data_IF_832565606511
#
_entry.id   IF_832565606511
#
_cell.length_a   1.000
_cell.length_b   1.000
_cell.length_c   1.000
_cell.angle_alpha   90.00
_cell.angle_beta   90.00
_cell.angle_gamma   90.00
#
_symmetry.space_group_name_H-M   'P 1'
#
loop_
_entity.id
_entity.type
_entity.pdbx_description
1 polymer ?
#
# COMPACT_ATOMS: atom_id res chain seq x y z
N UNK A 1 17.82 -6.60 24.47
CA UNK A 1 17.92 -7.76 25.23
C UNK A 1 17.86 -6.80 26.59
N UNK A 2 17.09 -7.51 27.58
CA UNK A 2 16.72 -7.17 28.77
C UNK A 2 18.01 -7.61 29.64
N UNK A 3 18.36 -6.45 30.58
CA UNK A 3 19.46 -7.22 31.14
C UNK A 3 18.89 -7.76 32.46
N UNK A 4 19.76 -8.56 32.87
CA UNK A 4 19.34 -10.15 34.02
C UNK A 4 19.46 -11.56 33.30
N UNK A 5 19.71 -12.21 34.20
CA UNK A 5 19.64 -13.63 34.13
C UNK A 5 18.82 -14.66 33.77
N UNK A 6 17.24 -14.57 34.64
CA UNK A 6 16.29 -14.98 35.25
C UNK A 6 14.98 -14.00 35.17
N UNK A 7 14.38 -14.42 33.76
CA UNK A 7 13.11 -13.70 33.95
C UNK A 7 12.07 -14.92 34.60
N UNK A 8 11.44 -14.45 35.57
CA UNK A 8 10.74 -15.04 36.62
C UNK A 8 9.20 -15.10 36.26
N UNK A 9 8.67 -14.23 35.94
CA UNK A 9 7.37 -14.02 35.98
C UNK A 9 6.81 -12.70 34.53
N UNK A 10 6.12 -12.75 33.38
CA UNK A 10 5.53 -12.13 32.68
C UNK A 10 4.09 -11.90 33.12
N UNK A 11 3.27 -10.22 33.16
CA UNK A 11 2.27 -10.38 33.46
C UNK A 11 1.97 -9.25 31.77
N UNK A 12 0.79 -9.42 32.06
CA UNK A 12 0.12 -8.64 30.48
C UNK A 12 -0.77 -7.81 30.71
N UNK A 13 -1.30 -6.41 30.04
CA UNK A 13 -2.20 -5.12 30.22
C UNK A 13 -3.56 -6.38 29.78
N UNK A 14 -4.72 -5.99 30.05
CA UNK A 14 -6.27 -6.27 29.53
C UNK A 14 -5.75 -6.09 28.23
N UNK A 15 -5.54 -5.16 27.52
CA UNK A 15 -5.77 -4.52 25.94
C UNK A 15 -4.68 -5.38 25.34
N UNK A 16 -3.45 -6.17 25.95
CA UNK A 16 -2.82 -6.80 25.56
C UNK A 16 -1.41 -5.63 24.86
N UNK A 17 -1.39 -4.56 25.18
CA UNK A 17 -0.39 -3.48 24.47
C UNK A 17 0.94 -3.24 25.54
N UNK A 18 0.98 -3.74 26.59
CA UNK A 18 2.24 -3.65 27.71
C UNK A 18 2.14 -4.69 28.19
N UNK A 19 3.11 -5.42 28.68
CA UNK A 19 3.81 -6.41 29.59
C UNK A 19 4.69 -6.27 30.50
N UNK A 20 4.33 -6.80 31.50
CA UNK A 20 5.55 -6.43 32.85
C UNK A 20 5.93 -7.76 32.78
N UNK A 21 7.32 -8.15 32.46
CA UNK A 21 8.77 -9.12 32.92
C UNK A 21 8.86 -8.91 34.53
N UNK A 22 9.40 -9.43 35.50
CA UNK A 22 10.00 -9.86 36.48
C UNK A 22 11.63 -11.02 36.21
N UNK A 23 12.26 -9.86 36.42
CA UNK A 23 14.12 -10.33 35.67
C UNK A 23 14.96 -10.10 37.10
N UNK A 24 14.77 -11.27 37.78
CA UNK A 24 15.60 -11.11 38.78
C UNK A 24 15.32 -10.46 40.15
N UNK A 25 15.83 -9.07 39.97
CA UNK A 25 15.29 -8.28 40.95
C UNK A 25 14.79 -7.20 40.68
N UNK A 26 14.16 -6.96 38.98
CA UNK A 26 13.64 -6.11 38.56
C UNK A 26 12.56 -6.14 38.07
N UNK A 27 11.78 -5.12 37.78
CA UNK A 27 10.43 -5.64 37.04
C UNK A 27 10.75 -4.46 35.56
N UNK A 28 10.74 -5.08 34.21
CA UNK A 28 10.57 -4.44 33.31
C UNK A 28 9.25 -4.10 32.57
N UNK A 29 8.97 -3.10 32.16
CA UNK A 29 8.08 -2.73 31.43
C UNK A 29 7.93 -2.97 29.83
N UNK A 30 7.14 -3.29 29.25
CA UNK A 30 7.54 -3.06 27.43
C UNK A 30 5.96 -2.71 27.05
N UNK A 31 6.15 -1.92 25.82
CA UNK A 31 5.35 -1.70 24.90
C UNK A 31 4.98 -2.10 23.92
N UNK A 32 4.12 -2.57 23.38
CA UNK A 32 3.66 -3.85 21.85
C UNK A 32 3.07 -2.48 21.35
N UNK A 33 4.07 -2.28 19.82
CA UNK A 33 3.48 -1.06 19.11
C UNK A 33 3.13 -2.64 18.25
N UNK A 34 1.63 -2.65 17.60
CA UNK A 34 1.42 -3.28 16.39
C UNK A 34 1.80 -2.55 14.94
N UNK A 35 2.23 -3.57 13.84
CA UNK A 35 2.94 -3.18 12.82
C UNK A 35 1.52 -2.85 12.21
N UNK A 36 0.85 -1.39 12.41
CA UNK A 36 -0.21 -1.14 11.23
C UNK A 36 0.44 -0.81 9.88
N UNK A 37 -0.47 -0.99 8.96
CA UNK A 37 -0.02 -0.18 7.65
C UNK A 37 -0.50 1.10 8.15
N UNK A 38 0.24 1.82 7.72
CA UNK A 38 0.20 3.66 7.57
C UNK A 38 1.51 3.83 6.34
N UNK A 39 0.84 5.24 5.97
CA UNK A 39 1.37 6.12 5.27
C UNK A 39 1.10 7.73 5.49
N UNK A 40 1.97 8.39 4.93
CA UNK A 40 1.26 10.24 4.83
C UNK A 40 1.56 10.57 3.79
N UNK A 41 0.56 10.87 3.26
CA UNK A 41 0.38 12.63 2.40
C UNK A 41 0.07 13.67 2.54
N UNK A 42 -0.44 14.57 1.89
CA UNK A 42 -0.96 15.43 1.97
C UNK A 42 -1.33 16.31 3.50
N UNK A 43 -0.50 15.74 4.80
CA UNK A 43 -0.39 16.79 6.06
C UNK A 43 -1.18 15.44 6.66
N UNK A 44 -1.57 14.56 6.11
CA UNK A 44 -2.81 13.53 6.50
C UNK A 44 -1.77 12.18 6.80
N UNK A 45 -2.10 11.85 7.80
CA UNK A 45 -1.10 10.25 8.77
C UNK A 45 -2.52 9.22 8.21
N UNK A 46 -2.49 7.94 7.35
CA UNK A 46 -3.01 7.36 6.58
C UNK A 46 -2.78 5.88 7.43
N UNK A 47 -3.48 5.50 8.28
CA UNK A 47 -3.70 4.11 9.35
C UNK A 47 -4.48 3.26 9.12
N UNK A 48 -4.37 1.86 9.00
CA UNK A 48 -5.55 0.93 9.02
C UNK A 48 -5.42 0.34 10.80
N UNK A 49 -6.63 -0.46 11.38
CA UNK A 49 -6.56 -1.25 12.47
C UNK A 49 -7.81 -1.95 12.69
N UNK A 50 -7.93 -2.91 12.85
CA UNK A 50 -9.02 -3.56 13.63
C UNK A 50 -9.47 -3.08 14.66
N UNK A 51 -10.61 -3.10 14.66
CA UNK A 51 -11.35 -2.58 15.77
C UNK A 51 -11.66 -3.42 16.69
N UNK A 52 -11.36 -3.65 18.12
CA UNK A 52 -11.41 -5.09 19.13
C UNK A 52 -12.44 -5.25 19.14
N UNK A 53 -13.36 -3.91 19.08
CA UNK A 53 -15.08 -4.92 19.84
C UNK A 53 -15.58 -5.52 18.96
N UNK A 54 -15.17 -5.11 17.35
CA UNK A 54 -16.69 -5.96 16.78
C UNK A 54 -16.01 -6.72 15.61
N UNK A 55 -13.98 -6.65 15.22
CA UNK A 55 -13.55 -7.12 14.34
C UNK A 55 -13.84 -6.49 12.84
N UNK A 56 -14.05 -4.84 13.17
CA UNK A 56 -14.25 -4.09 11.76
C UNK A 56 -13.03 -3.69 11.79
N UNK A 57 -12.69 -3.87 10.54
CA UNK A 57 -11.57 -2.81 9.75
C UNK A 57 -12.09 -1.20 9.47
N UNK A 58 -10.72 -0.86 10.24
CA UNK A 58 -10.70 0.95 9.48
C UNK A 58 -9.59 1.16 9.10
N UNK A 59 -9.65 2.44 8.34
CA UNK A 59 -8.48 3.53 7.62
C UNK A 59 -8.88 4.54 8.72
N UNK A 60 -8.05 5.26 9.36
CA UNK A 60 -8.08 6.55 9.52
C UNK A 60 -7.65 7.53 8.73
N UNK A 61 -8.40 8.58 8.56
CA UNK A 61 -6.78 10.32 7.64
C UNK A 61 -7.13 10.94 9.03
N UNK A 62 -5.73 11.22 9.41
CA UNK A 62 -5.53 12.18 10.43
C UNK A 62 -5.05 13.48 9.91
N UNK A 63 -5.84 14.33 10.18
CA UNK A 63 -5.04 15.35 8.95
C UNK A 63 -4.60 16.39 10.40
N UNK A 64 -2.79 16.07 10.15
CA UNK A 64 -1.86 16.76 10.98
C UNK A 64 -2.25 18.15 11.37
N UNK A 65 -2.59 19.15 10.74
CA UNK A 65 -2.38 20.75 10.61
C UNK A 65 -4.07 20.96 11.72
N UNK A 66 -5.14 20.42 11.32
CA UNK A 66 -6.54 20.78 12.18
C UNK A 66 -6.51 19.37 13.29
N UNK A 67 -5.59 18.68 13.27
CA UNK A 67 -6.08 17.51 14.67
C UNK A 67 -7.46 16.98 14.07
N UNK A 68 -8.02 16.56 13.01
CA UNK A 68 -9.26 15.95 12.54
C UNK A 68 -9.19 14.97 11.90
N UNK A 69 -9.91 13.69 12.54
CA UNK A 69 -9.70 12.26 12.12
C UNK A 69 -11.21 11.95 11.29
N UNK A 70 -10.93 11.63 10.18
CA UNK A 70 -11.65 10.97 9.24
C UNK A 70 -11.36 9.89 9.63
N UNK A 71 -12.42 8.56 9.64
CA UNK A 71 -12.67 7.48 9.91
C UNK A 71 -13.65 6.52 8.60
N UNK A 72 -13.07 5.79 7.83
CA UNK A 72 -13.91 4.90 7.33
C UNK A 72 -13.69 3.43 7.50
N UNK A 73 -14.86 2.73 7.74
CA UNK A 73 -14.86 1.51 7.95
C UNK A 73 -14.90 0.75 6.32
N UNK A 74 -13.99 0.06 6.58
CA UNK A 74 -13.15 -0.84 4.92
C UNK A 74 -12.72 -2.40 5.43
N UNK A 75 -13.09 -3.04 4.28
CA UNK A 75 -12.40 -4.43 4.36
C UNK A 75 -11.10 -4.04 4.63
N UNK A 76 -10.40 -5.41 5.52
CA UNK A 76 -8.79 -5.33 5.26
C UNK A 76 -8.09 -5.03 4.54
N UNK A 77 -7.17 -3.92 4.58
CA UNK A 77 -6.50 -3.73 3.38
C UNK A 77 -4.95 -4.53 3.11
N UNK A 78 -4.78 -4.63 2.22
CA UNK A 78 -3.71 -5.83 1.68
C UNK A 78 -2.00 -5.01 1.92
N UNK A 79 -2.37 -3.78 0.89
CA UNK A 79 -1.28 -2.55 1.02
C UNK A 79 -1.76 -1.42 1.05
N UNK A 80 -1.24 -0.22 1.44
CA UNK A 80 -1.38 1.25 1.59
C UNK A 80 0.23 1.54 1.54
N UNK A 81 0.00 2.47 0.15
CA UNK A 81 1.63 3.76 -0.28
C UNK A 81 0.80 5.04 0.00
N UNK A 82 1.56 5.67 -0.30
CA UNK A 82 1.22 7.14 -0.71
C UNK A 82 2.37 8.15 -1.26
N UNK A 83 2.28 9.04 -2.17
CA UNK A 83 2.86 10.14 -3.20
C UNK A 83 1.75 11.30 -3.01
N UNK A 84 2.83 12.34 -2.45
CA UNK A 84 2.19 13.68 -2.48
C UNK A 84 0.71 13.64 -1.74
N UNK A 85 0.01 14.20 -2.57
CA UNK A 85 -1.02 14.62 -1.86
C UNK A 85 -1.90 12.84 -1.85
N UNK A 86 -2.24 11.96 -2.41
CA UNK A 86 -2.67 10.73 -2.75
C UNK A 86 -2.13 9.89 -1.77
N UNK A 87 -3.20 9.15 -1.58
CA UNK A 87 -2.50 7.25 -0.89
C UNK A 87 -3.20 6.39 -1.51
N UNK A 88 -2.91 5.11 -2.17
CA UNK A 88 -3.27 4.04 -2.85
C UNK A 88 -3.60 3.63 -1.43
N UNK A 89 -5.06 2.61 -1.34
CA UNK A 89 -5.64 1.44 -0.68
C UNK A 89 -6.10 0.37 -1.39
N UNK A 90 -5.39 -0.80 -1.18
CA UNK A 90 -5.44 -1.43 -1.83
C UNK A 90 -6.37 -2.82 -1.23
N UNK A 91 -7.54 -4.04 -1.51
CA UNK A 91 -8.22 -4.30 -0.63
C UNK A 91 -8.76 -6.15 -1.58
N UNK A 92 -9.48 -6.44 -0.67
CA UNK A 92 -9.15 -8.05 -1.19
C UNK A 92 -10.86 -8.05 -1.79
N UNK A 93 -11.18 -8.12 -2.89
CA UNK A 93 -12.87 -8.42 -3.00
C UNK A 93 -13.57 -9.64 -2.30
N UNK A 94 -14.62 -9.53 -2.63
CA UNK A 94 -15.67 -10.40 -1.93
C UNK A 94 -15.57 -11.78 -2.94
N UNK A 95 -16.41 -12.83 -2.70
CA UNK A 95 -16.54 -13.66 -3.83
C UNK A 95 -15.36 -13.91 -4.32
N UNK A 96 -14.66 -13.15 -4.60
CA UNK A 96 -13.64 -13.33 -6.28
C UNK A 96 -11.97 -13.77 -5.67
N UNK A 97 -11.84 -15.13 -5.87
CA UNK A 97 -10.55 -15.52 -5.35
C UNK A 97 -9.08 -14.86 -6.51
N UNK A 98 -8.10 -14.02 -5.48
CA UNK A 98 -7.23 -13.77 -6.36
C UNK A 98 -7.66 -12.25 -7.04
N UNK A 99 -8.64 -11.41 -6.75
CA UNK A 99 -9.22 -9.88 -7.10
C UNK A 99 -8.96 -8.94 -6.26
N UNK A 100 -8.40 -8.22 -6.51
CA UNK A 100 -8.25 -6.73 -5.42
C UNK A 100 -8.64 -5.75 -6.26
N UNK A 101 -9.34 -4.99 -5.25
CA UNK A 101 -9.61 -3.30 -5.36
C UNK A 101 -8.67 -2.41 -5.40
N UNK A 102 -8.35 -1.90 -6.32
CA UNK A 102 -6.95 -0.62 -5.87
C UNK A 102 -7.79 0.81 -5.95
N UNK A 103 -7.96 1.77 -5.03
CA UNK A 103 -7.94 2.69 -5.13
C UNK A 103 -7.14 3.61 -4.80
N UNK A 104 -7.37 5.01 -5.55
CA UNK A 104 -6.51 6.34 -4.92
C UNK A 104 -7.26 6.88 -4.57
N UNK A 105 -7.20 7.82 -3.27
CA UNK A 105 -7.89 8.22 -2.40
C UNK A 105 -6.80 10.00 -2.00
N UNK A 106 -7.28 11.06 -1.94
CA UNK A 106 -7.22 11.91 -1.35
C UNK A 106 -6.88 11.83 0.49
N UNK A 107 -6.42 12.88 0.79
CA UNK A 107 -6.50 12.90 2.69
C UNK A 107 -7.27 12.97 3.34
N UNK A 108 -8.60 12.72 2.86
CA UNK A 108 -10.19 12.71 3.46
C UNK A 108 -10.54 11.58 3.24
N UNK A 109 -10.16 10.59 2.48
CA UNK A 109 -10.44 9.20 1.90
C UNK A 109 -11.74 9.42 0.59
N UNK A 110 -11.77 10.36 0.36
CA UNK A 110 -12.69 10.46 -1.23
C UNK A 110 -11.56 9.58 -2.25
N UNK A 111 -12.28 8.95 -2.81
CA UNK A 111 -11.41 7.99 -3.97
C UNK A 111 -11.62 8.67 -5.13
N UNK A 112 -10.77 8.99 -5.53
CA UNK A 112 -10.36 9.85 -7.06
C UNK A 112 -10.26 8.76 -8.46
N UNK A 113 -9.84 7.73 -8.19
CA UNK A 113 -9.50 6.41 -9.17
C UNK A 113 -9.06 5.36 -8.82
N UNK A 114 -10.11 4.29 -8.97
CA UNK A 114 -10.06 2.68 -8.75
C UNK A 114 -10.20 1.60 -10.03
N UNK A 115 -8.98 0.33 -9.76
CA UNK A 115 -8.94 -0.29 -10.89
C UNK A 115 -9.07 -1.60 -9.96
N UNK A 116 -9.81 -2.64 -10.66
CA UNK A 116 -9.81 -4.08 -9.94
C UNK A 116 -8.12 -4.83 -10.72
N UNK A 117 -7.36 -6.00 -10.08
CA UNK A 117 -6.35 -6.06 -10.24
C UNK A 117 -6.42 -7.92 -10.18
N UNK A 118 -6.00 -8.81 -10.70
CA UNK A 118 -5.93 -10.17 -10.48
C UNK A 118 -4.00 -10.59 -10.36
N UNK A 119 -3.47 -9.77 -9.44
CA UNK A 119 -2.16 -9.98 -9.19
C UNK A 119 -2.32 -9.20 -7.55
N UNK A 120 -2.02 -10.75 -6.58
CA UNK A 120 -1.41 -10.04 -5.46
C UNK A 120 -0.64 -9.52 -5.10
N UNK A 121 -1.00 -8.04 -4.46
CA UNK A 121 -0.15 -7.22 -4.28
C UNK A 121 0.78 -7.44 -2.90
N UNK A 122 1.91 -8.04 -3.01
CA UNK A 122 2.95 -7.59 -2.50
C UNK A 122 4.04 -7.03 -1.87
N UNK A 123 4.25 -5.88 -2.81
CA UNK A 123 5.01 -5.01 -2.73
C UNK A 123 3.98 -3.82 -3.70
N UNK A 124 3.76 -2.48 -3.21
CA UNK A 124 3.52 -1.61 -3.49
C UNK A 124 3.94 -0.12 -3.43
N UNK A 125 4.41 0.62 -4.50
CA UNK A 125 5.13 1.98 -4.19
C UNK A 125 4.04 2.64 -5.27
N UNK A 126 3.73 4.03 -5.32
CA UNK A 126 3.13 4.38 -5.83
C UNK A 126 4.24 5.75 -6.39
N UNK A 127 4.07 7.07 -7.19
CA UNK A 127 4.35 8.22 -7.29
C UNK A 127 3.26 9.27 -7.87
N UNK A 128 3.39 10.19 -8.26
CA UNK A 128 2.20 11.51 -8.38
C UNK A 128 1.58 11.09 -9.58
N UNK A 129 1.65 10.16 -10.65
CA UNK A 129 1.05 9.53 -11.71
C UNK A 129 1.04 7.74 -12.53
N UNK A 130 1.56 7.44 -11.13
CA UNK A 130 1.55 5.69 -11.58
C UNK A 130 2.16 5.12 -10.13
N UNK A 131 1.18 3.93 -10.73
CA UNK A 131 1.73 2.39 -8.92
C UNK A 131 2.09 1.81 -10.10
N UNK A 132 3.25 0.81 -8.71
CA UNK A 132 3.37 -0.32 -9.06
C UNK A 132 3.44 -1.25 -8.12
N UNK A 133 2.84 -1.94 -8.68
CA UNK A 133 2.22 -3.28 -7.97
C UNK A 133 3.21 -4.40 -8.28
N UNK A 134 3.50 -4.85 -7.17
CA UNK A 134 4.50 -6.60 -7.35
C UNK A 134 4.11 -7.29 -6.62
N UNK A 135 4.27 -9.18 -7.11
CA UNK A 135 5.06 -9.82 -6.14
C UNK A 135 5.92 -10.67 -6.61
N UNK A 136 6.47 -12.09 -6.13
CA UNK A 136 7.30 -12.15 -6.44
C UNK A 136 8.15 -12.52 -7.78
N UNK A 137 6.73 -12.68 -8.74
CA UNK A 137 7.05 -13.24 -9.77
C UNK A 137 6.99 -12.53 -11.01
N UNK A 138 6.05 -10.94 -10.75
CA UNK A 138 5.71 -10.44 -11.83
C UNK A 138 5.14 -9.53 -10.89
N UNK A 139 5.27 -7.91 -12.09
CA UNK A 139 4.61 -6.98 -11.58
C UNK A 139 3.78 -6.08 -12.32
N UNK A 140 3.18 -5.28 -12.43
CA UNK A 140 2.10 -4.20 -13.11
C UNK A 140 2.63 -2.56 -12.80
N UNK A 141 2.37 -1.99 -13.79
CA UNK A 141 2.07 -0.58 -13.82
C UNK A 141 0.89 0.13 -13.69
N UNK A 142 0.15 0.94 -13.12
CA UNK A 142 -1.06 1.41 -13.12
C UNK A 142 -0.58 3.09 -12.97
N UNK A 143 -1.17 3.49 -14.78
CA UNK A 143 -1.45 5.06 -14.49
C UNK A 143 -2.56 5.80 -14.22
N UNK A 144 -2.79 5.80 -12.92
CA UNK A 144 -4.02 6.23 -12.73
C UNK A 144 -4.38 8.03 -13.03
N UNK A 145 -5.39 8.35 -12.79
CA UNK A 145 -6.17 9.66 -13.43
C UNK A 145 -6.79 10.26 -12.55
N UNK A 146 -5.75 11.16 -11.79
CA UNK A 146 -6.22 12.69 -11.04
C UNK A 146 -6.89 13.56 -12.02
N UNK A 147 -8.48 13.96 -11.79
CA UNK A 147 -8.63 14.91 -12.32
C UNK A 147 -8.27 16.29 -11.94
N UNK A 148 -7.41 16.83 -13.05
CA UNK A 148 -7.26 18.07 -12.66
C UNK A 148 -7.65 19.22 -13.25
N UNK A 149 -8.31 20.06 -12.52
CA UNK A 149 -9.18 21.42 -12.82
C UNK A 149 -8.53 22.58 -14.08
N UNK A 150 -7.35 22.00 -14.31
CA UNK A 150 -6.54 23.34 -15.32
C UNK A 150 -6.99 22.97 -16.42
N UNK A 151 -7.15 21.98 -16.90
CA UNK A 151 -7.95 21.85 -18.72
C UNK A 151 -9.52 22.13 -18.99
N UNK A 152 -9.69 23.68 -19.09
CA UNK A 152 -10.84 23.60 -19.63
C UNK A 152 -10.32 24.35 -21.19
N UNK A 153 -9.34 24.80 -21.36
CA UNK A 153 -8.99 24.97 -22.79
C UNK A 153 -8.31 24.33 -23.95
N UNK A 154 -8.26 23.24 -23.57
CA UNK A 154 -7.58 22.22 -25.05
C UNK A 154 -7.90 20.81 -25.29
N UNK A 155 -9.07 21.41 -25.98
CA UNK A 155 -10.02 20.89 -26.98
C UNK A 155 -8.69 20.12 -27.78
N UNK A 156 -8.58 19.17 -27.74
CA UNK A 156 -7.70 17.90 -28.50
C UNK A 156 -8.23 16.80 -28.79
N UNK A 157 -9.11 16.46 -29.58
CA UNK A 157 -9.69 14.69 -29.76
C UNK A 157 -8.48 14.14 -30.03
N UNK A 158 -7.59 13.43 -28.72
CA UNK A 158 -7.40 12.16 -28.96
C UNK A 158 -8.50 11.36 -28.47
N UNK A 159 -9.25 10.50 -29.34
CA UNK A 159 -10.15 9.46 -29.05
C UNK A 159 -8.94 8.28 -28.33
N UNK A 160 -8.49 8.66 -27.29
CA UNK A 160 -8.24 7.55 -26.28
C UNK A 160 -8.48 6.35 -25.57
N UNK A 161 -9.17 5.41 -26.99
CA UNK A 161 -9.89 4.46 -27.42
C UNK A 161 -8.74 2.99 -26.90
N UNK A 162 -7.40 4.19 -26.37
CA UNK A 162 -6.64 3.05 -26.06
C UNK A 162 -7.32 2.30 -24.46
N UNK A 163 -8.18 1.01 -24.77
CA UNK A 163 -8.34 0.00 -23.50
C UNK A 163 -7.42 -0.06 -22.74
N UNK A 164 -7.31 0.35 -21.69
CA UNK A 164 -6.26 0.36 -20.62
C UNK A 164 -5.52 -0.76 -20.55
N UNK A 165 -4.86 -2.04 -21.61
CA UNK A 165 -4.81 -2.67 -21.64
C UNK A 165 -3.73 -3.13 -20.75
N UNK A 166 -4.09 -3.85 -19.13
CA UNK A 166 -2.84 -4.12 -18.16
C UNK A 166 -1.73 -5.33 -18.63
N UNK A 167 -0.44 -4.26 -18.79
CA UNK A 167 0.54 -4.99 -19.10
C UNK A 167 1.23 -5.66 -17.72
N UNK A 168 0.81 -6.79 -17.97
CA UNK A 168 1.46 -7.40 -16.73
C UNK A 168 2.97 -8.16 -17.00
N UNK A 169 4.26 -7.81 -16.56
CA UNK A 169 5.43 -8.50 -16.83
C UNK A 169 5.75 -9.38 -15.63
N UNK A 170 6.60 -10.45 -16.37
CA UNK A 170 7.20 -11.38 -15.35
C UNK A 170 8.25 -10.81 -15.26
N UNK A 171 9.00 -11.66 -14.05
CA UNK A 171 10.45 -11.26 -13.75
C UNK A 171 11.21 -12.61 -14.00
N UNK A 172 12.45 -12.36 -14.75
CA UNK A 172 13.22 -13.00 -15.29
C UNK A 172 12.82 -13.81 -16.80
N UNK A 173 11.54 -13.91 -17.19
CA UNK A 173 11.48 -13.59 -18.71
C UNK A 173 12.28 -12.94 -19.52
N UNK A 174 13.45 -13.43 -20.07
CA UNK A 174 14.40 -12.84 -21.37
C UNK A 174 12.92 -13.25 -22.58
N UNK A 175 12.96 -12.13 -23.37
CA UNK A 175 12.02 -12.20 -24.58
C UNK A 175 13.47 -12.90 -25.26
N UNK A 176 13.01 -14.38 -25.50
CA UNK A 176 13.74 -15.41 -26.34
C UNK A 176 14.10 -14.64 -27.83
N UNK A 177 13.88 -13.34 -28.32
CA UNK A 177 14.28 -12.92 -29.18
C UNK A 177 14.98 -13.54 -30.66
N UNK A 178 14.17 -14.54 -31.78
CA UNK A 178 14.90 -15.03 -32.35
C UNK A 178 16.03 -14.33 -33.24
N UNK A 179 17.21 -15.18 -33.82
CA UNK A 179 18.17 -14.33 -33.63
C UNK A 179 18.26 -13.93 -34.81
N UNK A 180 17.26 -13.50 -36.16
CA UNK A 180 16.91 -13.67 -37.42
C UNK A 180 16.58 -11.85 -37.58
N UNK A 181 16.61 -11.11 -36.61
CA UNK A 181 16.21 -9.65 -36.93
C UNK A 181 17.29 -8.32 -36.37
N UNK A 182 18.45 -8.11 -37.03
CA UNK A 182 19.20 -6.57 -36.42
C UNK A 182 18.34 -5.75 -35.89
N UNK A 183 18.44 -5.00 -35.24
CA UNK A 183 18.09 -3.62 -35.12
C UNK A 183 16.80 -3.51 -34.28
N UNK A 184 17.03 -3.91 -32.98
CA UNK A 184 16.04 -2.93 -31.81
C UNK A 184 16.70 -3.15 -30.81
N UNK A 185 16.88 -1.82 -29.75
CA UNK A 185 17.33 -1.50 -28.90
C UNK A 185 17.32 -2.14 -27.47
N UNK A 186 18.42 -2.86 -27.48
CA UNK A 186 18.54 -3.93 -25.90
C UNK A 186 18.17 -3.24 -24.57
N UNK A 187 16.65 -2.89 -24.76
CA UNK A 187 16.38 -2.77 -23.35
C UNK A 187 16.69 -3.74 -22.36
N UNK A 188 17.91 -3.23 -21.38
CA UNK A 188 17.91 -4.90 -20.47
C UNK A 188 17.20 -4.05 -19.00
N UNK A 189 15.89 -5.30 -19.25
CA UNK A 189 15.18 -5.51 -18.08
C UNK A 189 15.74 -5.78 -16.38
N UNK A 190 17.14 -4.94 -16.05
CA UNK A 190 17.80 -4.90 -15.14
C UNK A 190 16.78 -5.10 -13.99
N UNK A 191 16.23 -6.26 -13.16
CA UNK A 191 15.56 -6.87 -12.03
C UNK A 191 15.19 -5.82 -11.27
N UNK A 192 14.15 -4.80 -11.23
CA UNK A 192 14.35 -3.41 -10.66
C UNK A 192 14.17 -3.97 -8.91
N UNK A 193 15.52 -3.88 -8.26
CA UNK A 193 15.87 -4.13 -6.73
C UNK A 193 14.96 -2.35 -6.52
N UNK A 194 13.86 -2.44 -5.90
CA UNK A 194 12.92 -2.02 -5.03
C UNK A 194 13.86 -1.40 -3.85
N UNK A 195 14.89 -0.83 -3.94
CA UNK A 195 15.80 -0.17 -2.88
C UNK A 195 15.12 0.25 -1.85
N UNK A 196 15.22 0.19 -0.69
CA UNK A 196 14.97 0.37 0.71
C UNK A 196 14.57 2.14 0.70
#
# INVERSE_FOLDING_TARGET
LIPGQTITDISWEGDGLRLCAAVDSHLFFANIRLDYKWAYCGHTVIYSYERMENKEHCVVFFQTKLEEAYLQYVKPIVALASSNEHCILITRVDNQIGQYLMQICNGIGTTIDSKYINLEPKYVVMNDSEVVIANNLSFTIWKYNIPCVINREVNVNVDDSMSNDQKLYYVDENDEIDVTSSNIMRGRVQVIKLLY
#
